data_IF_187418448727
#
_entry.id   IF_187418448727
#
_cell.length_a   1.000
_cell.length_b   1.000
_cell.length_c   1.000
_cell.angle_alpha   90.00
_cell.angle_beta   90.00
_cell.angle_gamma   90.00
#
_symmetry.space_group_name_H-M   'P 1'
#
loop_
_entity.id
_entity.type
_entity.pdbx_description
1 polymer ?
#
# COMPACT_ATOMS: atom_id res chain seq x y z
N UNK A 1 -25.62 -16.90 23.40
CA UNK A 1 -25.05 -17.02 21.92
C UNK A 1 -26.49 -17.21 20.98
N UNK A 2 -26.48 -16.40 19.85
CA UNK A 2 -27.25 -16.57 18.88
C UNK A 2 -26.30 -16.54 17.65
N UNK A 3 -26.37 -17.71 16.97
CA UNK A 3 -25.18 -17.58 15.61
C UNK A 3 -25.29 -16.20 14.42
N UNK A 4 -24.51 -15.51 14.86
CA UNK A 4 -24.07 -14.87 13.55
C UNK A 4 -23.99 -15.70 11.97
N UNK A 5 -24.77 -16.33 11.07
CA UNK A 5 -24.82 -16.97 10.24
C UNK A 5 -23.88 -16.08 8.89
N UNK A 6 -23.00 -16.65 9.26
CA UNK A 6 -21.67 -16.80 7.75
C UNK A 6 -23.39 -16.56 6.83
N UNK A 7 -23.63 -15.42 6.55
CA UNK A 7 -23.91 -15.10 4.84
C UNK A 7 -23.37 -15.20 4.02
N UNK A 8 -23.19 -16.17 3.20
CA UNK A 8 -22.10 -16.25 1.87
C UNK A 8 -22.46 -14.65 1.17
N UNK A 9 -21.46 -13.65 0.91
CA UNK A 9 -21.84 -12.83 0.14
C UNK A 9 -22.15 -12.95 -1.14
N UNK A 10 -23.49 -12.76 -1.61
CA UNK A 10 -23.64 -12.97 -3.10
C UNK A 10 -22.81 -12.69 -3.78
N UNK A 11 -22.23 -13.72 -4.79
CA UNK A 11 -21.28 -12.86 -5.99
C UNK A 11 -21.96 -11.93 -6.75
N UNK A 12 -22.03 -10.97 -7.01
CA UNK A 12 -22.42 -9.94 -7.89
C UNK A 12 -21.10 -9.98 -8.95
N UNK A 13 -21.40 -9.16 -10.33
CA UNK A 13 -20.38 -9.36 -11.24
C UNK A 13 -19.47 -7.93 -10.39
N UNK A 14 -20.60 -6.98 -10.15
CA UNK A 14 -19.72 -6.16 -9.10
C UNK A 14 -18.49 -7.02 -7.94
N UNK A 15 -17.45 -6.67 -8.09
CA UNK A 15 -16.76 -6.98 -6.60
C UNK A 15 -16.93 -6.97 -5.36
N UNK A 16 -17.02 -7.84 -4.03
CA UNK A 16 -17.38 -7.75 -2.74
C UNK A 16 -17.22 -6.44 -2.46
N UNK A 17 -18.20 -5.27 -2.31
CA UNK A 17 -18.34 -4.26 -1.67
C UNK A 17 -18.15 -4.15 0.06
N UNK A 18 -18.24 -5.06 0.76
CA UNK A 18 -17.64 -5.49 1.87
C UNK A 18 -15.80 -5.61 1.80
N UNK A 19 -15.40 -6.25 0.92
CA UNK A 19 -13.87 -6.87 0.61
C UNK A 19 -12.67 -5.97 1.25
N UNK A 20 -12.02 -6.36 1.75
CA UNK A 20 -10.58 -5.33 1.75
C UNK A 20 -9.30 -6.05 1.27
N UNK A 21 -8.66 -5.80 0.46
CA UNK A 21 -7.59 -6.36 -0.64
C UNK A 21 -6.45 -5.82 -0.74
N UNK A 22 -5.22 -7.03 -0.25
CA UNK A 22 -3.80 -6.05 -0.51
C UNK A 22 -3.31 -7.01 -1.35
N UNK A 23 -3.07 -5.93 -2.10
CA UNK A 23 -2.01 -6.63 -3.28
C UNK A 23 -0.45 -6.11 -3.29
N UNK A 24 0.03 -7.13 -2.94
CA UNK A 24 1.85 -6.73 -3.28
C UNK A 24 2.57 -7.17 -4.07
N UNK A 25 3.30 -6.06 -4.33
CA UNK A 25 4.44 -6.68 -5.95
C UNK A 25 5.78 -6.38 -5.90
N UNK A 26 6.64 -7.28 -5.82
CA UNK A 26 8.02 -7.54 -6.06
C UNK A 26 8.11 -5.84 -7.30
N UNK A 27 9.41 -5.12 -6.61
CA UNK A 27 9.80 -3.89 -7.26
C UNK A 27 11.32 -3.75 -7.80
N UNK A 28 11.90 -3.90 -8.62
CA UNK A 28 12.94 -3.62 -9.09
C UNK A 28 13.53 -2.03 -8.62
N UNK A 29 14.76 -1.70 -8.74
CA UNK A 29 15.05 -0.36 -8.42
C UNK A 29 14.57 0.61 -9.44
N UNK A 30 14.28 0.26 -10.60
CA UNK A 30 13.49 1.81 -11.33
C UNK A 30 12.01 1.59 -11.65
N UNK A 31 11.82 0.53 -11.12
CA UNK A 31 10.28 0.11 -10.68
C UNK A 31 10.18 1.39 -9.25
N UNK A 32 11.12 0.89 -8.53
CA UNK A 32 10.81 1.14 -7.06
C UNK A 32 11.10 3.14 -7.19
N UNK A 33 11.56 3.60 -7.79
CA UNK A 33 11.54 5.37 -8.25
C UNK A 33 10.58 5.53 -8.92
N UNK A 34 9.68 4.76 -9.42
CA UNK A 34 8.32 5.14 -10.01
C UNK A 34 7.58 4.89 -9.46
N UNK A 35 7.56 4.46 -8.45
CA UNK A 35 6.41 3.80 -7.70
C UNK A 35 6.48 5.16 -6.68
N UNK A 36 7.83 5.40 -5.81
CA UNK A 36 7.78 6.23 -5.07
C UNK A 36 7.77 7.04 -5.63
N UNK A 37 7.49 7.99 -6.47
CA UNK A 37 7.49 9.22 -7.38
C UNK A 37 6.26 9.40 -7.48
N UNK A 38 5.20 8.20 -7.69
CA UNK A 38 3.68 8.51 -7.95
C UNK A 38 3.02 8.43 -6.82
N UNK A 39 3.14 7.40 -5.07
CA UNK A 39 2.80 7.54 -4.68
C UNK A 39 3.11 8.52 -3.13
N UNK A 40 4.18 9.28 -3.87
CA UNK A 40 4.74 10.46 -3.47
C UNK A 40 3.99 12.12 -3.91
N UNK A 41 3.87 11.72 -5.03
CA UNK A 41 3.01 12.86 -5.88
C UNK A 41 4.70 13.81 -6.24
N UNK A 42 5.65 13.13 -6.14
CA UNK A 42 7.01 13.64 -5.95
C UNK A 42 6.90 14.00 -7.76
N UNK A 43 7.23 15.21 -8.72
CA UNK A 43 7.10 15.56 -9.57
C UNK A 43 5.76 15.96 -10.54
N UNK A 44 5.62 16.11 -11.58
CA UNK A 44 4.75 15.97 -12.54
C UNK A 44 3.61 15.07 -11.87
N UNK A 45 2.32 15.80 -12.16
CA UNK A 45 1.31 14.95 -11.70
C UNK A 45 0.75 14.67 -13.08
N UNK A 46 0.18 12.99 -12.93
CA UNK A 46 -0.65 12.81 -13.78
C UNK A 46 -2.29 13.28 -14.10
N UNK A 47 -2.64 13.44 -15.62
CA UNK A 47 -3.84 14.39 -15.27
C UNK A 47 -5.26 13.85 -15.14
N UNK A 48 -5.04 12.60 -14.32
CA UNK A 48 -6.29 12.26 -13.49
C UNK A 48 -6.06 12.82 -12.45
N UNK A 49 -5.56 12.61 -11.58
CA UNK A 49 -5.01 12.92 -9.97
C UNK A 49 -5.79 15.05 -10.50
N UNK A 50 -6.53 14.92 -9.30
CA UNK A 50 -6.83 16.13 -9.01
C UNK A 50 -5.68 16.63 -7.95
N UNK A 51 -5.17 17.57 -8.11
CA UNK A 51 -4.27 18.65 -7.66
C UNK A 51 -5.20 18.96 -6.21
N UNK A 52 -5.94 19.52 -5.62
CA UNK A 52 -6.86 19.62 -4.16
C UNK A 52 -6.72 18.93 -3.57
N UNK A 53 -7.15 17.45 -3.67
CA UNK A 53 -6.97 16.31 -2.90
C UNK A 53 -5.39 15.74 -3.00
N UNK A 54 -4.28 15.82 -3.30
CA UNK A 54 -3.67 15.44 -3.01
C UNK A 54 -3.18 16.16 -2.06
N UNK A 55 -2.93 17.47 -0.98
CA UNK A 55 -3.21 17.81 0.28
C UNK A 55 -3.87 17.11 1.48
N UNK A 56 -4.88 16.24 1.27
CA UNK A 56 -5.25 15.22 1.74
C UNK A 56 -4.91 13.97 2.00
N UNK A 57 -3.77 13.58 1.15
CA UNK A 57 -2.91 12.09 1.58
C UNK A 57 -1.96 12.82 2.42
N UNK A 58 -1.90 11.64 3.18
CA UNK A 58 -0.67 11.46 4.38
C UNK A 58 0.07 9.94 4.66
N UNK A 59 1.19 11.10 4.76
CA UNK A 59 2.16 10.03 4.86
C UNK A 59 2.35 9.50 6.16
N UNK A 60 2.31 7.97 6.57
CA UNK A 60 1.96 7.53 7.73
C UNK A 60 3.49 6.81 8.24
N UNK A 61 4.47 6.73 7.47
CA UNK A 61 5.59 5.95 7.91
C UNK A 61 7.36 6.88 7.01
N UNK A 62 7.97 7.22 7.39
CA UNK A 62 8.52 8.27 6.66
C UNK A 62 9.36 7.36 5.65
N UNK A 63 9.75 8.00 4.43
CA UNK A 63 10.46 7.52 3.53
C UNK A 63 11.53 6.82 3.38
N UNK A 64 12.08 5.43 3.18
CA UNK A 64 13.83 5.37 3.10
C UNK A 64 14.11 5.91 2.36
N UNK A 65 15.25 6.52 1.77
CA UNK A 65 16.08 6.61 0.70
C UNK A 65 15.87 5.18 0.01
N UNK A 66 16.22 5.18 -1.52
CA UNK A 66 16.47 3.76 -2.24
C UNK A 66 17.76 3.38 -2.31
N UNK A 67 18.82 3.94 -1.74
CA UNK A 67 20.55 4.48 -2.00
C UNK A 67 20.53 3.23 -0.46
N UNK A 68 19.79 3.66 0.48
CA UNK A 68 20.16 3.16 1.61
C UNK A 68 19.45 1.40 1.42
N UNK A 69 17.84 1.09 0.80
CA UNK A 69 17.40 0.14 0.85
C UNK A 69 18.40 -0.76 0.35
N UNK A 70 19.15 -0.47 -0.88
CA UNK A 70 20.21 -1.12 -1.57
C UNK A 70 21.02 -1.63 -0.87
N UNK A 71 21.72 -0.51 -0.30
CA UNK A 71 22.91 -1.10 0.60
C UNK A 71 22.34 -1.95 1.50
N UNK A 72 21.14 -1.55 2.44
CA UNK A 72 20.75 -2.90 3.53
C UNK A 72 20.49 -4.52 2.11
N UNK A 73 20.14 -4.10 1.81
CA UNK A 73 20.04 -5.45 0.97
C UNK A 73 21.22 -6.03 0.15
N UNK A 74 22.13 -5.31 0.20
CA UNK A 74 23.79 -5.83 -0.56
C UNK A 74 24.40 -6.97 0.75
N UNK A 75 24.01 -5.51 2.32
CA UNK A 75 24.88 -6.14 3.51
C UNK A 75 23.81 -7.85 3.79
N UNK A 76 22.18 -8.37 3.68
CA UNK A 76 21.54 -8.88 3.38
C UNK A 76 22.07 -10.40 3.12
N UNK A 77 22.40 -9.82 1.86
CA UNK A 77 23.21 -11.36 0.81
C UNK A 77 24.70 -11.63 1.66
N UNK A 78 25.82 -10.76 1.73
CA UNK A 78 26.73 -10.75 2.24
C UNK A 78 26.71 -11.60 3.63
N UNK A 79 26.00 -10.92 4.61
CA UNK A 79 25.13 -12.04 5.48
C UNK A 79 25.01 -13.54 5.04
N UNK A 80 23.99 -13.24 3.90
CA UNK A 80 23.54 -14.89 3.72
C UNK A 80 24.96 -15.69 2.43
N UNK A 81 25.71 -15.45 2.81
CA UNK A 81 26.99 -15.38 2.13
C UNK A 81 26.88 -16.31 0.45
N UNK A 82 26.06 -15.10 -0.19
CA UNK A 82 25.65 -15.36 -1.41
C UNK A 82 27.21 -14.78 -2.31
N UNK A 83 27.99 -15.41 -2.83
CA UNK A 83 28.53 -14.97 -3.59
C UNK A 83 28.58 -14.07 -5.32
N UNK A 84 27.61 -14.32 -5.56
CA UNK A 84 26.94 -13.47 -6.61
C UNK A 84 26.47 -11.85 -6.58
N UNK A 85 26.72 -10.55 -7.09
CA UNK A 85 26.70 -9.58 -7.66
C UNK A 85 25.01 -9.50 -7.47
N UNK A 86 23.88 -8.68 -6.68
CA UNK A 86 22.93 -8.64 -7.18
C UNK A 86 22.50 -8.43 -8.61
N UNK A 87 21.28 -9.16 -9.57
CA UNK A 87 20.92 -9.17 -10.81
C UNK A 87 20.38 -7.71 -10.77
N UNK A 88 20.32 -6.80 -12.07
CA UNK A 88 20.13 -5.37 -12.39
C UNK A 88 17.90 -5.97 -11.82
N UNK A 89 17.79 -6.69 -12.67
CA UNK A 89 16.21 -7.18 -12.84
C UNK A 89 15.98 -7.81 -10.94
N UNK A 90 16.63 -7.78 -10.25
CA UNK A 90 16.59 -8.49 -9.00
C UNK A 90 15.11 -7.44 -8.38
N UNK A 91 14.27 -8.12 -7.44
CA UNK A 91 13.71 -7.36 -6.54
C UNK A 91 14.18 -7.05 -5.27
N UNK A 92 14.08 -5.55 -5.25
CA UNK A 92 14.40 -4.84 -4.15
C UNK A 92 13.63 -4.64 -3.06
N UNK A 93 12.51 -3.97 -3.35
CA UNK A 93 11.49 -3.75 -2.54
C UNK A 93 9.94 -4.31 -2.96
N UNK A 94 8.84 -4.72 -1.65
CA UNK A 94 7.71 -4.91 -2.03
C UNK A 94 7.16 -3.90 -1.97
N UNK A 95 6.25 -3.77 -2.77
CA UNK A 95 5.56 -2.63 -2.90
C UNK A 95 3.50 -3.13 -2.89
N UNK A 96 2.82 -2.50 -1.86
CA UNK A 96 1.38 -2.99 -1.43
C UNK A 96 0.44 -1.92 -1.74
N UNK A 97 -0.81 -2.23 -2.78
CA UNK A 97 -1.40 -1.55 -2.49
C UNK A 97 -3.21 -2.10 -2.00
N UNK A 98 -3.34 -1.64 -0.74
CA UNK A 98 -4.46 -1.41 0.24
C UNK A 98 -5.69 -1.16 -0.57
N UNK A 99 -7.20 -1.57 -0.85
CA UNK A 99 -8.22 -1.27 -1.80
C UNK A 99 -9.20 -2.02 -0.63
N UNK A 100 -10.30 -0.79 -0.74
CA UNK A 100 -11.30 -1.21 0.17
C UNK A 100 -12.81 -1.41 -0.98
N UNK A 101 -13.50 -2.08 -0.73
CA UNK A 101 -14.87 -2.24 -1.18
C UNK A 101 -15.76 -1.04 -0.77
N UNK A 102 -16.49 -0.75 -1.87
CA UNK A 102 -17.52 0.61 -1.56
C UNK A 102 -17.88 0.71 -0.32
N UNK A 103 -18.31 -0.48 0.51
CA UNK A 103 -18.62 -0.49 1.74
C UNK A 103 -18.15 -0.74 2.90
N UNK A 104 -17.33 -1.20 2.73
CA UNK A 104 -15.90 -1.12 3.54
C UNK A 104 -14.98 0.00 3.76
N UNK A 105 -15.10 0.90 2.97
CA UNK A 105 -14.86 2.02 2.89
C UNK A 105 -15.31 3.59 3.81
N UNK A 106 -16.71 3.03 3.28
CA UNK A 106 -17.34 4.13 4.60
C UNK A 106 -17.16 3.78 5.57
N UNK A 107 -16.98 2.39 6.02
CA UNK A 107 -17.55 1.94 7.39
C UNK A 107 -15.88 2.73 7.90
N UNK A 108 -14.45 2.37 7.36
CA UNK A 108 -13.13 2.94 7.34
C UNK A 108 -12.58 4.16 7.50
N UNK A 109 -13.54 5.00 6.86
CA UNK A 109 -13.97 6.72 6.72
C UNK A 109 -14.95 7.04 7.86
N UNK A 110 -15.77 6.68 8.38
CA UNK A 110 -16.80 6.80 9.90
C UNK A 110 -15.65 7.00 10.79
N UNK A 111 -14.30 5.92 10.74
CA UNK A 111 -13.44 6.21 12.27
C UNK A 111 -12.85 7.32 12.77
N UNK A 112 -12.64 7.41 13.47
CA UNK A 112 -11.52 8.92 13.65
C UNK A 112 -10.16 8.58 12.74
N UNK A 113 -9.45 9.87 12.41
CA UNK A 113 -8.10 9.62 11.71
C UNK A 113 -7.01 9.07 12.42
N UNK A 114 -7.01 9.35 13.93
CA UNK A 114 -5.79 8.57 14.58
C UNK A 114 -6.17 7.20 14.52
N UNK A 115 -7.43 6.20 14.49
CA UNK A 115 -8.21 5.20 14.28
C UNK A 115 -7.32 4.57 13.08
N UNK A 116 -7.51 5.11 12.45
CA UNK A 116 -7.30 4.87 10.71
C UNK A 116 -5.77 4.67 10.48
N UNK A 117 -5.07 5.46 10.80
CA UNK A 117 -4.01 5.84 11.26
C UNK A 117 -2.93 4.35 11.93
N UNK A 118 -3.67 4.34 12.82
CA UNK A 118 -3.33 2.97 13.51
C UNK A 118 -3.60 1.64 13.11
N UNK A 119 -4.31 1.39 12.08
CA UNK A 119 -4.97 0.84 11.51
C UNK A 119 -3.99 -0.01 10.48
N UNK A 120 -4.12 1.47 9.70
CA UNK A 120 -3.28 1.37 8.46
C UNK A 120 -1.55 1.00 9.17
N UNK A 121 -1.39 1.33 10.38
CA UNK A 121 0.35 1.28 11.07
C UNK A 121 0.55 -0.14 11.18
N UNK A 122 -0.51 -0.84 11.74
CA UNK A 122 -0.81 -2.15 12.12
C UNK A 122 -0.61 -3.79 10.96
N UNK A 123 -1.22 -2.90 10.17
CA UNK A 123 -1.73 -3.98 8.82
C UNK A 123 -0.16 -3.78 7.72
N UNK A 124 0.75 -2.50 8.13
CA UNK A 124 1.76 -2.67 7.94
C UNK A 124 2.78 -3.48 8.61
N UNK A 125 2.75 -3.34 9.45
CA UNK A 125 3.50 -4.16 10.58
C UNK A 125 3.00 -5.55 10.47
N UNK A 126 2.09 -6.03 10.18
CA UNK A 126 1.42 -7.37 10.23
C UNK A 126 2.09 -7.72 8.67
N UNK A 127 1.76 -7.19 7.62
CA UNK A 127 2.68 -7.36 6.45
C UNK A 127 4.27 -7.22 6.18
N UNK A 128 4.88 -6.65 7.02
CA UNK A 128 6.01 -6.84 7.13
C UNK A 128 6.76 -7.78 7.89
N UNK A 129 6.16 -8.32 9.24
CA UNK A 129 6.34 -9.53 10.04
C UNK A 129 5.87 -10.72 8.91
N UNK A 130 5.31 -11.15 7.93
CA UNK A 130 4.80 -12.28 7.45
C UNK A 130 6.18 -12.18 6.11
N UNK A 131 6.24 -11.40 5.35
CA UNK A 131 7.06 -11.23 4.68
C UNK A 131 8.37 -11.26 5.39
N UNK A 132 8.93 -11.40 6.49
CA UNK A 132 10.30 -10.93 7.18
C UNK A 132 10.89 -10.04 6.71
N UNK A 133 10.40 -8.73 6.86
CA UNK A 133 11.18 -7.46 5.94
C UNK A 133 11.24 -6.28 7.11
N UNK A 134 12.55 -5.48 7.32
CA UNK A 134 12.57 -4.73 7.98
C UNK A 134 11.93 -3.33 8.13
N UNK A 135 11.22 -3.08 7.42
CA UNK A 135 10.67 -1.91 7.06
C UNK A 135 9.29 -1.74 6.07
N UNK A 136 8.07 -1.01 6.35
CA UNK A 136 7.22 -0.28 5.19
C UNK A 136 6.79 0.63 5.54
N UNK A 137 6.88 1.13 4.11
CA UNK A 137 5.93 2.80 4.18
C UNK A 137 4.92 2.52 3.42
N UNK A 138 4.04 3.43 4.12
CA UNK A 138 2.38 3.48 4.25
C UNK A 138 1.98 5.05 3.20
N UNK A 139 1.99 4.78 2.78
CA UNK A 139 0.91 6.53 1.75
C UNK A 139 -0.45 6.15 2.18
N UNK A 140 -1.22 6.65 2.38
CA UNK A 140 -2.63 6.64 2.67
C UNK A 140 -3.27 8.04 1.98
N UNK A 141 -4.34 7.62 0.82
CA UNK A 141 -4.88 8.65 0.21
C UNK A 141 -6.63 8.35 0.51
N UNK A 142 -6.75 9.54 1.30
CA UNK A 142 -8.26 9.20 1.34
C UNK A 142 -9.22 9.11 0.06
N UNK A 143 -9.96 7.55 0.14
CA UNK A 143 -10.85 7.53 -0.62
C UNK A 143 -11.69 8.57 -1.31
N UNK A 144 -11.44 9.33 -2.71
CA UNK A 144 -12.50 9.99 -2.93
C UNK A 144 -13.83 9.92 -3.34
N UNK A 145 -14.87 10.17 -2.55
CA UNK A 145 -16.11 10.41 -2.70
C UNK A 145 -16.33 9.67 -4.12
N UNK A 146 -17.83 8.64 -4.24
CA UNK A 146 -17.64 7.74 -5.81
C UNK A 146 -18.01 8.83 -6.43
N UNK A 147 -17.43 8.75 -7.64
CA UNK A 147 -17.30 9.56 -9.09
C UNK A 147 -19.29 9.03 -9.54
N UNK A 148 -19.83 10.48 -9.22
CA UNK A 148 -20.98 10.83 -9.82
C UNK A 148 -20.40 10.94 -11.23
N UNK A 149 -21.09 9.78 -12.06
CA UNK A 149 -21.67 9.65 -13.16
C UNK A 149 -22.67 11.13 -13.75
N UNK A 150 -22.15 12.16 -14.49
CA UNK A 150 -22.98 12.67 -15.39
C UNK A 150 -24.16 11.70 -15.74
N UNK A 151 -25.59 12.27 -15.63
CA UNK A 151 -26.00 11.41 -16.46
C UNK A 151 -26.62 11.80 -18.34
#
# INVERSE_FOLDING_TARGET
MKDLTDTPALKSKDGNPQAVSIRIEPRTMSKAKGTRRHDFRIGKLPKYVKADRVKLNRTLMPLRPLGQIKKENAELRIKASRQRAMKQNAPVIMSGIITFGTVAAKLFESLPIEQQDAAFRELAKGVASELNTSGVAVASSPIATPRSRPA
#
